data_IF_763406545592
#
_entry.id   IF_763406545592
#
_cell.length_a   1.000
_cell.length_b   1.000
_cell.length_c   1.000
_cell.angle_alpha   90.00
_cell.angle_beta   90.00
_cell.angle_gamma   90.00
#
_symmetry.space_group_name_H-M   'P 1'
#
loop_
_entity.id
_entity.type
_entity.pdbx_description
1 polymer ?
#
# COMPACT_ATOMS: atom_id res chain seq x y z
N UNK A 1 -5.36 -12.83 -2.25
CA UNK A 1 -4.49 -14.08 -1.38
C UNK A 1 -5.64 -14.77 -2.38
N UNK A 2 -5.51 -16.12 -2.46
CA UNK A 2 -6.14 -16.97 -2.72
C UNK A 2 -5.89 -18.89 -1.79
N UNK A 3 -6.68 -19.64 -1.97
CA UNK A 3 -6.47 -21.09 -1.40
C UNK A 3 -5.94 -21.92 -2.19
N UNK A 4 -4.88 -22.78 -2.38
CA UNK A 4 -4.65 -23.45 -3.08
C UNK A 4 -4.21 -25.33 -2.30
N UNK A 5 -3.46 -25.93 -2.91
CA UNK A 5 -3.48 -27.31 -2.29
C UNK A 5 -2.34 -27.06 -1.40
N UNK A 6 -1.40 -26.15 -1.39
CA UNK A 6 -0.72 -25.72 -0.35
C UNK A 6 -0.98 -24.66 0.27
N UNK A 7 -2.03 -24.27 0.72
CA UNK A 7 -2.49 -23.29 1.95
C UNK A 7 -2.87 -21.92 1.04
N UNK A 8 -2.50 -20.91 1.73
CA UNK A 8 -3.09 -19.12 1.23
C UNK A 8 -1.55 -19.03 0.51
N UNK A 9 -1.99 -18.79 -1.19
CA UNK A 9 -0.66 -18.25 -1.90
C UNK A 9 -1.54 -17.03 -2.64
N UNK A 10 -0.27 -16.69 -2.93
CA UNK A 10 -0.82 -14.95 -3.81
C UNK A 10 -1.52 -15.09 -5.34
N UNK A 11 -2.27 -14.63 -5.33
CA UNK A 11 -3.06 -15.01 -6.82
C UNK A 11 -3.09 -13.47 -7.62
N UNK A 12 -3.13 -12.00 -6.43
CA UNK A 12 -3.38 -11.00 -7.04
C UNK A 12 -2.09 -9.87 -6.54
N UNK A 13 -1.14 -8.88 -6.91
CA UNK A 13 -0.42 -8.18 -6.65
C UNK A 13 -0.70 -7.08 -6.78
N UNK A 14 -0.95 -6.10 -6.04
CA UNK A 14 -1.09 -4.22 -6.78
C UNK A 14 -0.30 -3.74 -5.71
N UNK A 15 0.38 -2.71 -6.37
CA UNK A 15 1.14 -1.53 -5.71
C UNK A 15 0.56 -0.11 -6.48
N UNK A 16 0.95 0.73 -5.15
CA UNK A 16 0.40 2.42 -5.50
C UNK A 16 1.55 3.28 -5.30
N UNK A 17 1.49 4.20 -5.72
CA UNK A 17 2.36 5.87 -5.43
C UNK A 17 1.72 6.37 -4.35
N UNK A 18 2.62 6.61 -3.19
CA UNK A 18 2.50 7.12 -2.06
C UNK A 18 3.48 8.65 -2.23
N UNK A 19 2.65 9.65 -2.04
CA UNK A 19 1.29 10.40 -1.87
C UNK A 19 0.25 10.35 -2.42
N UNK A 20 0.59 9.97 -3.96
CA UNK A 20 -0.26 10.47 -4.64
C UNK A 20 -1.75 9.46 -5.24
N UNK A 21 -1.34 8.39 -5.11
CA UNK A 21 -1.93 6.92 -4.91
C UNK A 21 -2.11 6.53 -6.54
N UNK A 22 -0.91 6.56 -7.17
CA UNK A 22 -0.91 6.27 -8.61
C UNK A 22 -0.91 4.92 -8.50
N UNK A 23 -1.54 4.18 -9.60
CA UNK A 23 -1.34 2.86 -9.60
C UNK A 23 0.21 2.62 -10.61
N UNK A 24 1.04 1.37 -10.05
CA UNK A 24 2.72 1.24 -10.23
C UNK A 24 2.64 -0.15 -10.68
N UNK A 25 1.35 -1.35 -10.12
CA UNK A 25 1.56 -2.49 -10.56
C UNK A 25 0.16 -2.86 -9.91
N UNK A 26 -0.20 -3.78 -11.32
CA UNK A 26 -1.99 -4.57 -10.84
C UNK A 26 -2.27 -6.01 -11.60
N UNK A 27 -1.55 -6.82 -11.50
CA UNK A 27 -1.06 -8.07 -11.86
C UNK A 27 -1.83 -9.07 -11.47
N UNK A 28 -2.09 -10.26 -11.75
CA UNK A 28 -2.93 -11.63 -11.64
C UNK A 28 -1.42 -12.68 -11.43
N UNK A 29 -1.38 -13.38 -10.60
CA UNK A 29 -0.24 -14.05 -10.22
C UNK A 29 -1.00 -15.65 -10.01
N UNK A 30 0.23 -16.60 -11.13
CA UNK A 30 -0.58 -18.01 -11.07
C UNK A 30 0.15 -18.54 -9.50
N UNK A 31 -0.91 -19.05 -8.77
CA UNK A 31 -0.29 -20.09 -7.65
C UNK A 31 1.02 -21.14 -7.93
N UNK A 32 1.61 -21.59 -7.15
CA UNK A 32 2.29 -22.90 -7.59
C UNK A 32 1.50 -24.26 -7.57
N UNK A 33 0.23 -24.05 -6.30
CA UNK A 33 -0.35 -25.01 -6.26
C UNK A 33 -1.94 -25.05 -7.16
N UNK A 34 -2.53 -25.80 -7.21
CA UNK A 34 -4.00 -25.62 -7.77
C UNK A 34 -4.92 -25.40 -7.13
N UNK A 35 -5.14 -24.06 -7.87
CA UNK A 35 -6.39 -23.50 -7.29
C UNK A 35 -7.70 -24.37 -6.53
N UNK A 36 -8.00 -24.28 -5.51
CA UNK A 36 -9.16 -24.80 -4.39
C UNK A 36 -10.22 -23.99 -4.44
N UNK A 37 -9.80 -22.56 -4.19
CA UNK A 37 -11.04 -21.41 -3.84
C UNK A 37 -10.01 -20.30 -4.22
N UNK A 38 -10.88 -19.19 -5.14
CA UNK A 38 -9.68 -18.38 -5.18
C UNK A 38 -10.14 -17.01 -3.85
N UNK A 39 -11.37 -17.17 -2.79
CA UNK A 39 -11.66 -16.44 -1.87
C UNK A 39 -12.24 -14.75 -2.87
N UNK A 40 -12.62 -15.28 -3.61
CA UNK A 40 -13.14 -13.89 -4.84
C UNK A 40 -14.21 -12.60 -3.64
N UNK A 41 -14.45 -12.96 -2.59
CA UNK A 41 -15.26 -12.06 -1.72
C UNK A 41 -13.62 -11.26 -1.48
N UNK A 42 -13.07 -11.42 -1.18
CA UNK A 42 -11.13 -10.86 -0.49
C UNK A 42 -10.62 -10.35 -1.63
N UNK A 43 -10.24 -11.81 -2.24
CA UNK A 43 -8.70 -11.16 -3.36
C UNK A 43 -9.71 -10.20 -4.41
N UNK A 44 -11.04 -10.14 -4.67
CA UNK A 44 -11.70 -9.63 -6.03
C UNK A 44 -11.41 -10.28 -7.38
N UNK A 45 -10.65 -11.46 -7.06
CA UNK A 45 -10.30 -12.42 -8.32
C UNK A 45 -11.26 -13.46 -8.49
N UNK A 46 -11.91 -13.49 -9.47
CA UNK A 46 -12.86 -14.31 -10.51
C UNK A 46 -11.87 -15.34 -10.93
N UNK A 47 -12.79 -16.78 -11.42
CA UNK A 47 -12.09 -17.60 -12.34
C UNK A 47 -12.17 -17.34 -13.60
N UNK A 48 -12.79 -16.33 -13.87
CA UNK A 48 -12.59 -15.47 -15.51
C UNK A 48 -11.86 -14.81 -15.48
N UNK A 49 -11.40 -14.07 -14.62
CA UNK A 49 -10.28 -13.23 -14.37
C UNK A 49 -8.52 -14.35 -14.43
N UNK A 50 -8.21 -15.04 -13.90
CA UNK A 50 -7.38 -15.80 -14.62
C UNK A 50 -7.43 -16.62 -15.65
N UNK A 51 -8.71 -17.32 -15.99
CA UNK A 51 -8.31 -17.92 -17.71
C UNK A 51 -7.97 -16.72 -18.76
N UNK A 52 -8.97 -15.55 -18.64
CA UNK A 52 -8.93 -14.77 -19.53
C UNK A 52 -7.81 -13.52 -19.72
N UNK A 53 -7.24 -13.53 -18.56
CA UNK A 53 -5.77 -12.96 -18.60
C UNK A 53 -5.02 -13.20 -19.67
N UNK A 54 -4.40 -11.73 -20.25
CA UNK A 54 -3.22 -12.21 -21.00
C UNK A 54 -2.05 -12.78 -20.70
N UNK A 55 -0.96 -13.29 -20.74
CA UNK A 55 0.14 -13.77 -20.12
C UNK A 55 0.96 -12.50 -20.02
N UNK A 56 1.28 -12.31 -19.28
CA UNK A 56 2.96 -11.16 -18.84
C UNK A 56 4.28 -11.89 -19.93
N UNK A 57 4.37 -11.02 -20.64
CA UNK A 57 6.15 -11.09 -20.87
C UNK A 57 6.94 -10.51 -20.59
N UNK A 58 8.75 -10.35 -21.05
CA UNK A 58 9.15 -9.40 -20.55
C UNK A 58 9.49 -8.27 -21.26
N UNK A 59 9.16 -7.08 -20.66
CA UNK A 59 9.00 -5.96 -21.68
C UNK A 59 8.08 -5.23 -22.20
N UNK A 60 6.69 -6.25 -21.18
CA UNK A 60 5.22 -5.66 -21.06
C UNK A 60 5.57 -4.54 -19.78
N UNK A 61 4.36 -3.44 -20.11
CA UNK A 61 3.87 -2.51 -18.87
C UNK A 61 3.19 -3.43 -18.01
N UNK A 62 3.28 -2.92 -16.58
CA UNK A 62 3.31 -3.32 -15.27
C UNK A 62 1.64 -2.87 -14.88
N UNK A 63 0.79 -2.12 -15.57
CA UNK A 63 -0.49 -1.02 -15.58
C UNK A 63 -1.36 -2.12 -16.19
N UNK A 64 -2.33 -2.00 -15.63
CA UNK A 64 -3.50 -2.35 -16.18
C UNK A 64 -4.34 -1.76 -17.39
N UNK A 65 -4.56 -2.49 -18.46
CA UNK A 65 -5.53 -1.44 -19.87
C UNK A 65 -6.87 -1.57 -18.88
N UNK A 66 -7.08 -0.47 -19.34
CA UNK A 66 -8.50 0.21 -18.72
C UNK A 66 -9.36 -0.34 -20.11
N UNK A 67 -9.80 -0.62 -20.18
CA UNK A 67 -11.06 -1.03 -21.01
C UNK A 67 -12.04 0.21 -21.24
N UNK A 68 -12.58 1.04 -21.77
CA UNK A 68 -13.66 1.42 -22.02
C UNK A 68 -15.00 1.27 -21.87
N UNK A 69 -15.92 0.91 -20.80
CA UNK A 69 -17.07 0.13 -21.39
C UNK A 69 -18.26 1.03 -22.81
N UNK A 70 -18.25 -0.18 -23.42
CA UNK A 70 -19.16 0.53 -23.89
C UNK A 70 -20.56 0.72 -23.94
N UNK A 71 -20.71 0.79 -22.68
CA UNK A 71 -22.24 1.28 -21.68
C UNK A 71 -21.91 2.08 -20.24
N UNK A 72 -22.00 3.36 -20.76
CA UNK A 72 -21.83 4.27 -19.51
C UNK A 72 -22.36 4.02 -18.47
N UNK A 73 -23.35 3.11 -18.29
CA UNK A 73 -23.32 2.70 -16.86
C UNK A 73 -22.93 1.83 -16.12
N UNK A 74 -21.91 0.58 -16.92
CA UNK A 74 -20.80 -0.31 -16.73
C UNK A 74 -19.65 0.18 -16.39
N UNK A 75 -18.83 0.03 -15.41
CA UNK A 75 -17.72 -0.22 -14.69
C UNK A 75 -16.34 -0.19 -16.03
N UNK A 76 -15.57 0.51 -16.36
CA UNK A 76 -14.64 0.17 -16.74
C UNK A 76 -14.26 -1.29 -16.92
N UNK A 77 -13.81 -2.01 -17.48
CA UNK A 77 -13.20 -3.27 -17.10
C UNK A 77 -12.03 -3.62 -17.59
N UNK A 78 -11.14 -3.52 -15.99
CA UNK A 78 -9.84 -3.49 -16.04
C UNK A 78 -8.91 -4.98 -16.24
N UNK A 79 -8.49 -4.91 -17.73
CA UNK A 79 -7.68 -6.42 -17.95
C UNK A 79 -6.26 -6.79 -17.10
N UNK A 80 -6.58 -7.54 -16.77
CA UNK A 80 -4.82 -7.24 -16.05
C UNK A 80 -4.35 -8.85 -16.42
N UNK A 81 -2.65 -8.71 -16.76
CA UNK A 81 -1.81 -9.68 -17.21
C UNK A 81 -1.89 -10.64 -15.67
N UNK A 82 -1.69 -12.09 -16.49
CA UNK A 82 -1.12 -12.87 -15.58
C UNK A 82 0.03 -13.41 -15.83
N UNK A 83 1.03 -12.77 -14.09
CA UNK A 83 2.23 -13.00 -14.43
C UNK A 83 2.44 -14.96 -14.06
N UNK A 84 3.78 -15.38 -14.33
CA UNK A 84 3.84 -17.06 -14.53
C UNK A 84 4.19 -17.07 -13.27
N UNK A 85 4.37 -16.95 -12.05
CA UNK A 85 4.57 -17.32 -10.72
C UNK A 85 4.58 -16.29 -9.61
N UNK A 86 4.66 -16.74 -8.68
CA UNK A 86 5.02 -15.69 -7.07
C UNK A 86 6.53 -15.44 -7.32
N UNK A 87 7.49 -15.69 -7.89
CA UNK A 87 8.62 -15.07 -7.87
C UNK A 87 8.64 -14.19 -9.13
N UNK A 88 8.49 -14.23 -10.26
CA UNK A 88 7.79 -13.19 -11.03
C UNK A 88 7.02 -11.97 -10.60
N UNK A 89 6.39 -12.30 -9.44
CA UNK A 89 5.58 -11.13 -9.74
C UNK A 89 6.15 -10.59 -7.95
N UNK A 90 7.03 -10.91 -7.12
CA UNK A 90 8.04 -10.37 -6.68
C UNK A 90 9.41 -9.58 -7.19
N UNK A 91 9.71 -10.06 -8.51
CA UNK A 91 10.64 -9.51 -9.33
C UNK A 91 10.16 -7.90 -9.84
N UNK A 92 9.15 -8.32 -9.92
CA UNK A 92 8.19 -6.93 -10.95
C UNK A 92 8.42 -5.95 -9.47
N UNK A 93 7.59 -6.26 -8.68
CA UNK A 93 7.70 -5.68 -7.14
C UNK A 93 8.82 -4.71 -6.79
N UNK A 94 10.05 -5.64 -6.93
CA UNK A 94 11.36 -5.47 -6.59
C UNK A 94 12.01 -4.28 -8.08
N UNK A 95 11.33 -4.31 -9.22
CA UNK A 95 11.72 -3.46 -10.27
C UNK A 95 11.59 -2.34 -9.62
N UNK A 96 10.39 -1.75 -8.58
CA UNK A 96 9.83 -0.07 -8.36
C UNK A 96 10.72 -0.12 -7.01
N UNK A 97 11.00 -0.62 -6.19
CA UNK A 97 10.91 -0.35 -4.95
C UNK A 97 12.91 -0.81 -4.55
N UNK A 98 13.34 -0.02 -3.61
CA UNK A 98 14.91 -0.34 -3.10
C UNK A 98 14.69 -1.04 -1.51
N UNK A 99 15.55 -1.24 -0.84
CA UNK A 99 15.42 -1.75 0.86
C UNK A 99 15.06 -0.31 1.63
N UNK A 100 15.36 0.88 1.14
CA UNK A 100 15.11 2.11 1.49
C UNK A 100 13.99 3.20 1.59
N UNK A 101 12.83 2.02 0.59
CA UNK A 101 11.82 2.75 -0.02
C UNK A 101 10.54 2.05 1.07
N UNK A 102 10.14 2.92 1.63
CA UNK A 102 9.02 2.44 3.18
C UNK A 102 7.82 2.01 2.35
N UNK A 103 7.38 0.23 2.25
CA UNK A 103 6.51 -0.34 2.30
C UNK A 103 5.23 0.43 3.48
N UNK A 104 4.33 1.02 2.94
CA UNK A 104 2.84 1.18 3.74
C UNK A 104 2.36 0.33 3.20
N UNK A 105 1.05 -0.11 4.75
CA UNK A 105 0.19 -1.26 4.46
C UNK A 105 -0.91 -1.51 5.57
N UNK A 106 -1.62 -2.22 5.85
CA UNK A 106 -2.45 -2.83 6.62
C UNK A 106 -2.24 -4.04 7.23
N UNK A 107 -1.53 -4.61 8.32
CA UNK A 107 -1.53 -5.76 8.38
C UNK A 107 -0.83 -6.47 7.69
N UNK A 108 0.49 -5.80 7.07
CA UNK A 108 0.89 -6.28 6.06
C UNK A 108 2.16 -7.99 6.30
N UNK A 109 1.86 -8.46 7.55
CA UNK A 109 2.42 -9.53 7.78
C UNK A 109 2.05 -10.81 6.92
N UNK A 110 0.74 -10.71 6.23
CA UNK A 110 0.34 -11.78 5.61
C UNK A 110 0.47 -11.91 4.32
N UNK A 111 0.43 -10.48 3.80
CA UNK A 111 0.93 -9.56 2.60
C UNK A 111 2.30 -10.51 2.29
N UNK A 112 3.47 -9.72 3.11
CA UNK A 112 4.45 -9.99 3.00
C UNK A 112 5.08 -11.53 3.08
N UNK A 113 4.41 -11.95 3.78
CA UNK A 113 4.44 -14.04 3.84
C UNK A 113 4.24 -14.73 2.65
N UNK A 114 2.94 -14.10 1.67
CA UNK A 114 2.54 -14.86 0.98
C UNK A 114 3.13 -14.23 -0.42
N UNK A 115 4.05 -13.14 -0.77
CA UNK A 115 5.03 -12.18 -1.81
C UNK A 115 6.62 -13.35 -1.48
N UNK A 116 6.84 -13.40 -0.01
CA UNK A 116 8.24 -14.31 0.66
C UNK A 116 9.14 -13.21 0.65
N UNK A 117 8.76 -11.71 0.38
CA UNK A 117 9.88 -10.75 1.01
C UNK A 117 9.67 -9.98 2.52
N UNK A 118 11.14 -10.23 2.75
CA UNK A 118 11.59 -9.46 3.92
C UNK A 118 11.90 -8.40 3.75
N UNK A 119 11.12 -6.94 4.20
CA UNK A 119 11.76 -5.83 4.01
C UNK A 119 11.85 -5.01 5.03
N UNK A 120 13.06 -3.99 4.87
CA UNK A 120 13.91 -3.80 6.22
C UNK A 120 12.73 -2.38 6.75
N UNK A 121 12.29 -1.29 5.83
CA UNK A 121 11.43 -0.30 6.39
C UNK A 121 10.08 -0.74 5.92
N UNK A 122 9.11 -0.36 6.82
CA UNK A 122 7.77 -1.20 7.00
C UNK A 122 6.74 0.15 7.28
N UNK A 123 5.95 0.12 6.81
CA UNK A 123 4.59 1.17 7.47
C UNK A 123 3.80 0.06 7.90
N UNK A 124 3.10 0.09 8.51
CA UNK A 124 2.11 -0.33 9.18
C UNK A 124 1.22 0.15 10.06
N UNK A 125 -0.01 0.18 8.99
CA UNK A 125 -1.05 1.17 9.96
C UNK A 125 -1.67 0.33 11.10
N UNK A 126 -1.54 -0.64 11.36
CA UNK A 126 -2.09 -1.38 12.27
C UNK A 126 -0.89 -0.90 13.48
N UNK A 127 -0.02 -0.12 13.52
CA UNK A 127 1.24 -0.26 14.30
C UNK A 127 1.16 1.42 15.12
N UNK A 128 0.67 1.99 13.90
CA UNK A 128 0.43 3.19 13.57
C UNK A 128 -1.01 3.85 14.59
N UNK A 129 -1.93 3.24 14.32
CA UNK A 129 -3.31 3.37 14.85
C UNK A 129 -3.66 1.93 15.51
N UNK A 130 -2.76 1.83 16.93
CA UNK A 130 -3.30 0.80 17.77
C UNK A 130 -4.73 1.12 18.45
N UNK A 131 -5.24 -0.72 18.42
CA UNK A 131 -6.30 -1.09 19.32
C UNK A 131 -5.97 -0.54 20.73
N UNK A 132 -6.72 0.24 21.30
CA UNK A 132 -7.31 0.82 23.03
C UNK A 132 -6.97 -0.19 23.97
N UNK A 133 -7.56 -1.68 23.65
CA UNK A 133 -6.83 -3.12 24.39
C UNK A 133 -5.38 -3.74 23.73
N UNK A 134 -4.78 -3.20 23.19
CA UNK A 134 -3.49 -3.45 22.56
C UNK A 134 -3.59 -4.82 21.60
N UNK A 135 -2.32 -5.19 21.49
CA UNK A 135 -2.13 -6.49 20.45
C UNK A 135 -2.53 -7.77 21.39
N UNK A 136 -3.07 -9.03 21.15
CA UNK A 136 -3.03 -9.09 19.41
C UNK A 136 -4.50 -8.55 19.00
N UNK A 137 -5.48 -7.77 19.57
CA UNK A 137 -6.24 -6.71 19.10
C UNK A 137 -5.60 -5.83 18.04
N UNK A 138 -6.00 -5.85 17.00
CA UNK A 138 -5.98 -4.80 15.50
C UNK A 138 -7.14 -4.06 15.35
N UNK A 139 -7.38 -2.82 14.99
CA UNK A 139 -8.40 -2.21 14.29
C UNK A 139 -8.37 -2.79 12.61
N UNK A 140 -9.28 -3.04 12.31
CA UNK A 140 -9.36 -3.56 10.61
C UNK A 140 -9.14 -1.94 9.97
N UNK A 141 -8.97 -2.21 8.62
CA UNK A 141 -8.78 -0.75 7.72
C UNK A 141 -9.73 0.18 7.35
N UNK A 142 -10.97 -1.07 6.95
CA UNK A 142 -12.29 -0.23 6.79
C UNK A 142 -12.35 0.63 8.43
N UNK A 143 -12.55 0.11 9.48
CA UNK A 143 -12.78 0.94 11.00
C UNK A 143 -11.84 2.11 10.54
N UNK A 144 -10.56 1.53 10.37
CA UNK A 144 -9.83 2.96 10.52
C UNK A 144 -9.67 4.03 9.41
N UNK A 145 -10.89 3.77 8.33
CA UNK A 145 -10.62 4.78 7.55
C UNK A 145 -11.89 5.59 8.22
N UNK A 146 -12.86 4.58 8.39
CA UNK A 146 -14.11 5.40 8.89
C UNK A 146 -14.01 6.54 9.89
N UNK A 147 -13.46 5.56 10.99
CA UNK A 147 -13.06 6.68 12.37
C UNK A 147 -11.87 7.73 11.77
N UNK A 148 -11.06 7.84 11.26
CA UNK A 148 -10.12 8.83 10.54
C UNK A 148 -10.15 9.61 9.51
N UNK A 149 -10.92 9.07 8.61
CA UNK A 149 -10.54 9.58 7.25
C UNK A 149 -12.12 10.00 6.63
N UNK A 150 -13.28 9.36 7.44
CA UNK A 150 -15.03 9.77 7.27
C UNK A 150 -15.08 8.84 5.75
N UNK A 151 -14.46 7.64 5.66
CA UNK A 151 -15.20 7.74 4.33
C UNK A 151 -14.77 5.77 4.32
N UNK A 152 -16.27 5.50 4.04
CA UNK A 152 -16.22 3.94 4.26
C UNK A 152 -15.49 3.11 2.77
N UNK A 153 -14.70 2.22 3.08
CA UNK A 153 -13.91 1.15 2.10
C UNK A 153 -14.49 -0.03 1.95
N UNK A 154 -14.27 -0.96 0.91
CA UNK A 154 -14.85 -2.52 1.12
C UNK A 154 -16.01 -2.67 1.01
N UNK A 155 -16.85 -1.94 0.61
CA UNK A 155 -18.62 -2.01 0.49
C UNK A 155 -19.19 -3.22 -0.06
N UNK A 156 -20.11 -3.71 0.36
CA UNK A 156 -20.04 -4.74 0.15
C UNK A 156 -21.47 -4.55 -1.19
N UNK A 157 -21.00 -4.15 -2.19
CA UNK A 157 -21.84 -4.54 -3.32
C UNK A 157 -21.73 -6.11 -3.71
N UNK A 158 -22.89 -6.14 -4.65
CA UNK A 158 -23.28 -7.50 -5.13
C UNK A 158 -23.17 -7.14 -6.72
N UNK A 159 -22.49 -7.99 -7.64
CA UNK A 159 -22.95 -8.05 -9.28
C UNK A 159 -24.03 -8.34 -9.55
N UNK A 160 -24.05 -8.00 -10.71
CA UNK A 160 -25.75 -8.83 -10.82
C UNK A 160 -26.07 -9.66 -11.54
N UNK A 161 -25.11 -10.96 -11.37
CA UNK A 161 -25.21 -12.13 -10.93
C UNK A 161 -25.50 -12.61 -9.48
N UNK A 162 -25.41 -11.19 -8.84
CA UNK A 162 -25.80 -11.60 -7.28
C UNK A 162 -24.38 -12.20 -6.61
N UNK A 163 -23.46 -12.14 -7.00
CA UNK A 163 -21.85 -12.91 -6.39
C UNK A 163 -21.52 -11.32 -5.90
N UNK A 164 -20.88 -11.56 -4.70
CA UNK A 164 -20.42 -10.34 -4.13
C UNK A 164 -19.33 -10.07 -4.38
N UNK A 165 -19.21 -8.35 -4.69
CA UNK A 165 -18.08 -7.98 -5.46
C UNK A 165 -16.98 -7.97 -4.57
N UNK A 166 -16.05 -8.21 -4.95
CA UNK A 166 -14.57 -8.55 -3.97
C UNK A 166 -13.96 -7.12 -3.72
N UNK A 167 -13.28 -7.12 -2.66
CA UNK A 167 -12.48 -6.04 -2.39
C UNK A 167 -11.52 -5.36 -3.85
N UNK A 168 -11.77 -4.00 -3.97
CA UNK A 168 -10.11 -4.06 -4.46
C UNK A 168 -8.92 -3.70 -3.75
N UNK A 169 -8.02 -4.27 -4.23
CA UNK A 169 -6.60 -3.77 -3.46
C UNK A 169 -6.04 -2.89 -4.33
N UNK A 170 -6.37 -2.33 -5.22
CA UNK A 170 -6.04 -0.84 -4.90
C UNK A 170 -6.18 0.49 -4.10
N UNK A 171 -8.00 -0.22 -3.67
CA UNK A 171 -8.49 0.70 -2.63
C UNK A 171 -8.23 0.73 -1.72
N UNK A 172 -7.73 -0.68 -1.23
CA UNK A 172 -7.26 -0.89 0.06
C UNK A 172 -5.77 -0.81 0.68
N UNK A 173 -4.96 -0.69 -0.99
CA UNK A 173 -3.74 0.38 -0.59
C UNK A 173 -3.59 2.20 -0.89
N UNK A 174 -4.57 2.82 -1.66
CA UNK A 174 -4.28 3.88 -1.41
C UNK A 174 -5.20 4.06 -0.08
N UNK A 175 -6.03 3.48 0.96
CA UNK A 175 -6.55 3.44 1.42
C UNK A 175 -5.58 3.59 3.08
N UNK A 176 -4.62 2.72 2.80
CA UNK A 176 -3.48 2.69 4.03
C UNK A 176 -2.94 3.82 3.88
N UNK A 177 -2.30 4.35 2.53
CA UNK A 177 -1.34 5.57 2.30
C UNK A 177 -2.02 6.70 3.04
N UNK A 178 -3.37 6.74 2.65
CA UNK A 178 -4.30 8.36 3.37
C UNK A 178 -4.34 8.13 5.05
N UNK A 179 -4.33 7.00 5.33
CA UNK A 179 -3.90 7.03 6.88
C UNK A 179 -2.65 6.96 7.34
N UNK A 180 -1.96 6.95 6.37
CA UNK A 180 -0.29 7.45 6.77
C UNK A 180 -0.04 8.40 6.80
N UNK A 181 -0.31 9.44 5.59
CA UNK A 181 -0.42 11.19 4.82
C UNK A 181 -1.28 11.84 6.14
N UNK A 182 -2.21 11.15 6.67
CA UNK A 182 -3.04 11.91 7.97
C UNK A 182 -1.99 12.14 8.85
N UNK A 183 -1.67 10.78 9.68
CA UNK A 183 -0.60 10.56 10.61
C UNK A 183 0.63 11.60 10.47
N UNK A 184 1.38 11.92 9.36
CA UNK A 184 2.35 12.46 8.92
C UNK A 184 1.85 13.64 9.12
N UNK A 185 1.05 14.33 8.59
CA UNK A 185 0.68 15.52 8.94
C UNK A 185 0.13 15.91 10.39
N UNK A 186 -0.53 15.01 11.22
CA UNK A 186 -1.02 15.31 12.23
C UNK A 186 0.38 15.35 13.57
N UNK A 187 1.81 14.42 13.33
CA UNK A 187 2.55 14.53 13.80
C UNK A 187 3.72 15.80 13.37
N UNK A 188 3.66 16.26 12.32
CA UNK A 188 4.22 17.23 11.49
C UNK A 188 3.53 18.31 12.67
N UNK A 189 1.94 18.81 12.89
CA UNK A 189 1.28 19.91 13.79
C UNK A 189 2.12 19.55 14.75
N UNK A 190 2.11 18.74 15.25
CA UNK A 190 2.92 18.54 16.97
C UNK A 190 3.74 18.98 17.10
N UNK A 191 5.09 18.61 16.08
CA UNK A 191 6.54 18.61 16.45
C UNK A 191 6.46 20.27 16.05
N UNK A 192 5.65 20.95 15.21
CA UNK A 192 5.92 22.56 14.88
C UNK A 192 5.59 22.80 16.03
N UNK A 193 4.20 22.52 17.00
CA UNK A 193 4.02 23.20 18.20
C UNK A 193 4.94 23.20 19.45
N UNK A 194 5.73 22.07 19.21
CA UNK A 194 6.87 21.54 19.94
C UNK A 194 7.85 22.63 19.70
N UNK A 195 7.89 23.48 18.54
CA UNK A 195 8.95 24.52 17.85
C UNK A 195 10.06 23.78 16.78
N UNK A 196 9.80 22.39 16.42
CA UNK A 196 10.82 22.22 15.54
C UNK A 196 10.50 22.67 14.25
N UNK A 197 11.38 23.35 13.16
CA UNK A 197 11.14 23.46 11.99
C UNK A 197 11.71 22.63 10.55
N UNK A 198 11.40 22.83 9.42
CA UNK A 198 12.32 22.57 8.29
C UNK A 198 13.25 23.24 7.77
N UNK A 199 14.59 23.09 7.48
CA UNK A 199 15.64 24.14 6.99
C UNK A 199 14.89 24.19 5.71
N UNK A 200 15.42 25.24 4.95
CA UNK A 200 15.19 24.90 3.07
C UNK A 200 16.04 23.89 2.63
N UNK A 201 17.07 23.07 3.33
CA UNK A 201 17.65 21.90 2.89
C UNK A 201 16.36 20.53 2.83
N UNK A 202 15.63 20.81 4.23
CA UNK A 202 14.62 19.45 3.78
C UNK A 202 14.83 19.00 5.64
N UNK A 203 15.52 19.78 6.28
CA UNK A 203 16.49 18.92 7.18
C UNK A 203 15.51 19.41 8.90
N UNK A 204 15.56 18.56 9.40
CA UNK A 204 14.47 19.10 10.82
C UNK A 204 15.45 19.76 11.77
N UNK A 205 15.13 21.30 11.62
CA UNK A 205 15.36 21.73 13.48
C UNK A 205 14.66 21.40 14.61
N UNK A 206 15.75 20.97 15.55
CA UNK A 206 15.25 21.10 16.83
C UNK A 206 14.70 22.21 17.59
N UNK A 207 13.76 23.17 18.34
CA UNK A 207 13.52 23.76 19.21
C UNK A 207 15.14 23.90 20.22
N UNK A 208 15.70 25.48 20.25
CA UNK A 208 16.94 25.65 20.71
C UNK A 208 18.15 25.51 19.86
N UNK A 209 18.29 24.12 18.68
CA UNK A 209 19.52 24.92 17.91
C UNK A 209 19.63 25.98 16.93
N UNK A 210 19.08 26.99 17.65
CA UNK A 210 19.54 28.06 16.65
C UNK A 210 20.55 28.53 17.59
N UNK A 211 21.82 28.08 16.70
CA UNK A 211 23.12 28.38 16.89
C UNK A 211 23.52 29.26 17.64
N UNK A 212 24.00 29.26 19.02
CA UNK A 212 24.97 29.88 20.35
C UNK A 212 26.35 31.08 19.25
N UNK A 213 25.23 31.81 18.87
CA UNK A 213 26.33 33.01 18.42
C UNK A 213 26.82 33.53 20.25
N UNK A 214 28.36 33.16 20.22
CA UNK A 214 29.07 33.68 21.46
C UNK A 214 29.12 34.83 21.04
N UNK A 215 28.04 35.87 21.73
CA UNK A 215 28.05 37.49 21.79
C UNK A 215 29.09 37.51 22.80
N UNK A 216 30.50 37.77 22.05
CA UNK A 216 31.41 37.76 23.03
C UNK A 216 33.19 37.43 23.25
N UNK A 217 33.64 37.10 21.80
CA UNK A 217 34.65 36.70 20.99
C UNK A 217 35.32 38.79 20.62
N UNK A 218 35.55 39.14 22.05
CA UNK A 218 36.69 40.10 21.87
C UNK A 218 37.88 39.80 21.06
N UNK A 219 37.87 41.17 20.05
CA UNK A 219 39.41 41.07 19.02
C UNK A 219 40.41 41.02 20.14
N UNK A 220 41.14 40.10 20.76
CA UNK A 220 42.65 39.95 21.05
C UNK A 220 43.41 40.20 20.17
N UNK A 221 43.97 41.85 20.11
CA UNK A 221 44.91 42.45 19.32
C UNK A 221 45.97 42.49 20.40
N UNK A 222 47.16 42.64 19.94
CA UNK A 222 48.57 42.65 21.11
C UNK A 222 49.04 41.35 20.88
N UNK A 223 50.63 41.19 20.54
CA UNK A 223 51.41 41.73 19.51
C UNK A 223 52.29 41.04 19.29
#
# INVERSE_FOLDING_TARGET
MGYTVYGMELIRLTAVSWPNGEELLDVLVQPVGETLDLNTRYSGVRAEDMVNAERWKPGDDFQPTVVPSSDPAQPAQRKLKLVPSPKAARDLLFSLMSPDTPLIGHGTENDLNAVRIVHPSVIDTVLLYPHKRGLPVRNGLKALTEMHLGRKIQLDAIDEKGVPEGHDSAEDARAAGDLVKLKVRDEWRKLRWEGWKLSDSGEFVSPGDEGWTIVGAKKGGGS
#
